data_IF_558299792343
#
_entry.id   IF_558299792343
#
_cell.length_a   1.000
_cell.length_b   1.000
_cell.length_c   1.000
_cell.angle_alpha   90.00
_cell.angle_beta   90.00
_cell.angle_gamma   90.00
#
_symmetry.space_group_name_H-M   'P 1'
#
loop_
_entity.id
_entity.type
_entity.pdbx_description
1 polymer ?
#
# COMPACT_ATOMS: atom_id res chain seq x y z
N UNK A 1 12.07 27.45 -3.27
CA UNK A 1 10.76 26.59 -2.56
C UNK A 1 11.50 24.71 -2.28
N UNK A 2 10.96 24.34 -1.22
CA UNK A 2 11.37 23.33 -0.52
C UNK A 2 10.84 21.64 -1.30
N UNK A 3 11.73 20.51 -1.32
CA UNK A 3 11.43 19.91 -2.41
C UNK A 3 10.15 19.23 -1.92
N UNK A 4 9.61 18.64 -2.95
CA UNK A 4 8.18 18.12 -2.80
C UNK A 4 8.14 16.48 -2.62
N UNK A 5 7.15 16.50 -1.63
CA UNK A 5 6.97 15.01 -1.37
C UNK A 5 6.44 14.17 -2.09
N UNK A 6 6.58 12.81 -2.57
CA UNK A 6 6.06 12.59 -3.77
C UNK A 6 6.14 10.98 -2.76
N UNK A 7 4.30 10.74 -3.06
CA UNK A 7 3.71 9.68 -2.41
C UNK A 7 3.04 8.97 -3.33
N UNK A 8 3.40 7.74 -3.21
CA UNK A 8 2.72 6.13 -4.44
C UNK A 8 1.28 5.83 -4.42
N UNK A 9 0.68 5.72 -4.57
CA UNK A 9 -1.03 4.71 -4.13
C UNK A 9 -0.91 3.96 -5.37
N UNK A 10 -1.24 2.47 -5.44
CA UNK A 10 -1.62 1.67 -6.12
C UNK A 10 -2.96 1.10 -5.49
N UNK A 11 -4.62 1.39 -6.66
CA UNK A 11 -5.56 0.51 -6.14
C UNK A 11 -6.49 0.54 -8.03
N UNK A 12 -8.01 0.18 -7.44
CA UNK A 12 -8.81 -0.41 -8.05
C UNK A 12 -9.56 1.02 -7.72
N UNK A 13 -11.00 0.55 -8.24
CA UNK A 13 -12.60 1.56 -7.79
C UNK A 13 -13.02 0.67 -6.68
N UNK A 14 -12.79 -0.39 -5.93
CA UNK A 14 -12.95 -0.59 -4.90
C UNK A 14 -12.32 0.08 -3.83
N UNK A 15 -10.98 0.30 -3.70
CA UNK A 15 -10.35 1.40 -2.95
C UNK A 15 -10.64 2.73 -3.02
N UNK A 16 -10.99 3.13 -3.44
CA UNK A 16 -11.11 4.53 -3.77
C UNK A 16 -11.25 5.69 -2.51
N UNK A 17 -12.20 5.09 -1.46
CA UNK A 17 -12.53 6.10 -0.75
C UNK A 17 -11.14 5.51 0.51
N UNK A 18 -10.73 4.30 0.58
CA UNK A 18 -9.17 4.23 1.72
C UNK A 18 -8.53 5.18 1.04
N UNK A 19 -8.37 5.16 -0.21
CA UNK A 19 -7.13 5.63 -1.03
C UNK A 19 -7.59 7.63 -0.71
N UNK A 20 -8.80 7.90 -0.78
CA UNK A 20 -8.94 8.89 -0.26
C UNK A 20 -8.73 9.29 1.11
N UNK A 21 -9.03 8.35 2.16
CA UNK A 21 -8.84 8.11 3.29
C UNK A 21 -7.11 8.81 3.56
N UNK A 22 -6.54 7.98 3.03
CA UNK A 22 -5.23 7.94 3.49
C UNK A 22 -4.21 8.77 3.14
N UNK A 23 -4.70 9.42 1.66
CA UNK A 23 -4.76 10.97 1.27
C UNK A 23 -5.04 12.08 2.10
N UNK A 24 -6.05 12.06 2.60
CA UNK A 24 -6.32 12.97 3.37
C UNK A 24 -5.82 13.21 4.73
N UNK A 25 -5.65 11.73 5.53
CA UNK A 25 -4.68 11.46 6.86
C UNK A 25 -3.13 12.39 6.99
N UNK A 26 -2.96 11.90 5.32
CA UNK A 26 -1.72 12.57 5.19
C UNK A 26 -1.41 14.37 5.15
N UNK A 27 -2.20 14.41 4.75
CA UNK A 27 -2.79 16.00 4.14
C UNK A 27 -3.15 16.61 5.60
N UNK A 28 -3.30 16.08 6.73
CA UNK A 28 -3.97 16.52 7.96
C UNK A 28 -2.90 16.47 8.95
N UNK A 29 -1.86 15.33 8.90
CA UNK A 29 -0.75 15.59 9.37
C UNK A 29 0.55 16.40 9.26
N UNK A 30 0.51 16.48 7.86
CA UNK A 30 2.08 17.35 7.55
C UNK A 30 1.91 18.60 7.25
N UNK A 31 2.70 18.97 8.10
CA UNK A 31 3.20 20.70 8.40
C UNK A 31 3.28 21.41 6.68
N UNK A 32 3.80 20.65 5.70
CA UNK A 32 4.01 20.82 4.22
C UNK A 32 3.28 20.86 3.00
N UNK A 33 1.69 20.61 3.35
CA UNK A 33 1.06 19.83 2.87
C UNK A 33 0.62 20.09 1.26
N UNK A 34 0.91 21.39 0.86
CA UNK A 34 1.39 21.94 -0.49
C UNK A 34 2.35 21.21 -1.55
N UNK A 35 3.04 20.75 -0.90
CA UNK A 35 4.66 20.23 -1.25
C UNK A 35 4.24 18.69 -1.57
N UNK A 36 3.02 18.09 -1.07
CA UNK A 36 2.78 17.29 -1.32
C UNK A 36 1.81 16.83 -3.02
N UNK A 37 3.03 15.53 -3.32
CA UNK A 37 2.50 14.90 -4.73
C UNK A 37 2.40 13.61 -4.45
N UNK A 38 0.55 13.38 -5.26
CA UNK A 38 0.32 11.83 -4.90
C UNK A 38 0.42 11.48 -6.21
N UNK A 39 0.60 10.12 -6.46
CA UNK A 39 1.18 9.86 -7.81
C UNK A 39 0.14 8.53 -7.52
N UNK A 40 -1.06 8.31 -8.62
CA UNK A 40 -2.21 7.52 -7.85
C UNK A 40 -1.94 6.45 -9.21
N UNK A 41 -1.35 5.15 -9.54
CA UNK A 41 -1.46 4.16 -9.97
C UNK A 41 -2.86 3.61 -9.90
N UNK A 42 -3.35 3.17 -10.84
CA UNK A 42 -4.89 3.27 -11.12
C UNK A 42 -5.76 2.10 -12.31
N UNK A 43 -6.44 1.17 -11.69
CA UNK A 43 -7.16 0.60 -12.42
C UNK A 43 -8.86 1.67 -12.98
N UNK A 44 -9.67 1.26 -14.33
CA UNK A 44 -10.15 2.27 -14.32
C UNK A 44 -11.24 2.44 -12.86
N UNK A 45 -11.75 3.61 -12.99
CA UNK A 45 -11.92 4.41 -12.21
C UNK A 45 -13.05 5.56 -12.21
N UNK A 46 -14.25 5.30 -11.49
CA UNK A 46 -15.49 6.61 -11.78
C UNK A 46 -15.20 7.99 -12.00
N UNK A 47 -15.89 8.72 -13.15
CA UNK A 47 -15.48 9.69 -12.68
C UNK A 47 -16.19 10.92 -11.32
N UNK A 48 -17.05 9.97 -11.13
CA UNK A 48 -17.74 10.55 -9.52
C UNK A 48 -16.43 10.27 -8.24
N UNK A 49 -16.06 8.99 -8.59
CA UNK A 49 -14.79 8.49 -7.53
C UNK A 49 -13.97 9.45 -7.62
N UNK A 50 -13.47 9.78 -9.19
CA UNK A 50 -12.07 10.80 -9.13
C UNK A 50 -12.33 11.96 -8.84
N UNK A 51 -13.57 12.64 -9.19
CA UNK A 51 -14.33 14.08 -7.84
C UNK A 51 -14.00 14.08 -6.86
N UNK A 52 -14.40 12.85 -6.41
CA UNK A 52 -13.80 12.82 -4.71
C UNK A 52 -12.08 12.67 -4.32
N UNK A 53 -11.37 12.04 -4.93
CA UNK A 53 -10.25 11.87 -4.59
C UNK A 53 -9.14 13.22 -5.12
N UNK A 54 -9.86 14.19 -6.12
CA UNK A 54 -9.60 15.47 -6.32
C UNK A 54 -9.96 16.42 -5.23
N UNK A 55 -10.84 15.93 -4.25
CA UNK A 55 -11.11 16.74 -2.53
C UNK A 55 -9.73 16.94 -2.45
N UNK A 56 -8.94 16.39 -2.35
CA UNK A 56 -7.73 16.77 -1.62
C UNK A 56 -7.15 17.71 -1.85
N UNK A 57 -6.96 17.71 -3.51
CA UNK A 57 -6.67 19.50 -4.07
C UNK A 57 -7.08 20.22 -3.46
N UNK A 58 -8.48 20.32 -3.23
CA UNK A 58 -9.16 21.19 -3.22
C UNK A 58 -9.14 21.99 -2.13
N UNK A 59 -9.24 20.84 -0.98
CA UNK A 59 -9.34 21.00 0.36
C UNK A 59 -8.24 21.22 1.07
N UNK A 60 -6.49 21.16 0.42
CA UNK A 60 -5.22 21.20 1.12
C UNK A 60 -3.92 21.91 0.53
N UNK A 61 -4.79 22.19 -1.14
CA UNK A 61 -3.65 22.44 -2.25
C UNK A 61 -2.32 21.55 -2.70
N UNK A 62 -2.59 20.28 -2.20
CA UNK A 62 -2.09 18.89 -2.51
C UNK A 62 -1.64 18.66 -4.85
N UNK A 63 -0.72 18.26 -5.00
CA UNK A 63 -0.99 17.81 -5.81
C UNK A 63 -1.42 16.04 -6.75
N UNK A 64 -2.29 16.10 -7.82
CA UNK A 64 -2.41 14.53 -7.93
C UNK A 64 -1.61 14.26 -9.08
N UNK A 65 -1.40 13.05 -9.58
CA UNK A 65 -0.63 12.60 -11.21
C UNK A 65 -1.32 11.50 -11.28
N UNK A 66 -2.10 11.03 -12.57
CA UNK A 66 -2.58 9.91 -12.56
C UNK A 66 -1.92 8.73 -13.60
N UNK A 67 -1.79 7.55 -13.36
CA UNK A 67 -1.23 6.72 -13.83
C UNK A 67 -2.26 5.39 -14.18
N UNK A 68 -2.95 5.63 -15.10
CA UNK A 68 -3.89 4.26 -15.76
C UNK A 68 -2.81 3.44 -16.27
N UNK A 69 -2.85 2.71 -15.03
CA UNK A 69 -1.82 1.49 -14.96
C UNK A 69 -3.06 0.30 -15.64
N UNK A 70 -4.21 0.65 -16.37
CA UNK A 70 -4.38 -0.57 -16.60
C UNK A 70 -4.24 -0.59 -18.58
N UNK A 71 -3.66 0.62 -18.85
CA UNK A 71 -3.70 0.92 -20.46
C UNK A 71 -1.77 0.61 -20.28
N UNK A 72 -1.33 -0.11 -19.68
CA UNK A 72 0.44 0.01 -19.57
C UNK A 72 0.78 -1.24 -19.90
N UNK A 73 1.08 -1.36 -21.41
CA UNK A 73 1.35 -2.52 -22.38
C UNK A 73 2.84 -3.24 -20.93
N UNK A 74 3.55 -2.26 -20.34
CA UNK A 74 4.31 -2.61 -19.62
C UNK A 74 4.13 -3.35 -18.15
N UNK A 75 3.05 -3.22 -17.68
CA UNK A 75 2.24 -3.68 -16.81
C UNK A 75 1.44 -4.73 -16.88
N UNK A 76 0.84 -5.07 -18.37
CA UNK A 76 0.18 -6.67 -18.73
C UNK A 76 1.56 -7.28 -19.00
N UNK A 77 2.72 -7.01 -19.28
CA UNK A 77 4.08 -7.89 -19.60
C UNK A 77 4.37 -8.08 -18.40
N UNK A 78 4.46 -7.22 -17.44
CA UNK A 78 4.86 -7.60 -16.09
C UNK A 78 4.09 -8.80 -15.86
N UNK A 79 2.67 -8.21 -15.44
CA UNK A 79 1.49 -9.35 -14.86
C UNK A 79 1.22 -10.65 -15.44
N UNK A 80 1.36 -10.63 -16.80
CA UNK A 80 0.76 -12.04 -17.64
C UNK A 80 1.20 -13.54 -16.90
N UNK A 81 2.16 -13.51 -16.11
CA UNK A 81 3.03 -14.44 -15.37
C UNK A 81 2.96 -14.98 -14.25
N UNK A 82 2.26 -13.73 -13.46
CA UNK A 82 2.07 -13.42 -12.13
C UNK A 82 0.80 -14.61 -11.43
N UNK A 83 0.80 -15.01 -10.49
CA UNK A 83 -0.86 -15.48 -9.81
C UNK A 83 -1.62 -14.30 -9.52
N UNK A 84 -3.09 -13.94 -10.00
CA UNK A 84 -3.98 -13.25 -9.32
C UNK A 84 -5.22 -14.13 -9.40
N UNK A 85 -5.63 -13.53 -7.97
CA UNK A 85 -7.23 -13.89 -7.50
C UNK A 85 -8.08 -12.68 -7.49
N UNK A 86 -9.21 -13.21 -7.06
CA UNK A 86 -10.44 -11.95 -6.70
C UNK A 86 -10.02 -11.26 -5.30
N UNK A 87 -9.30 -11.84 -4.59
CA UNK A 87 -8.88 -11.11 -3.28
C UNK A 87 -7.41 -10.15 -3.17
N UNK A 88 -6.89 -10.52 -4.43
CA UNK A 88 -5.55 -9.56 -4.76
C UNK A 88 -5.31 -9.45 -6.22
N UNK A 89 -6.22 -8.91 -6.62
CA UNK A 89 -6.62 -7.74 -8.46
C UNK A 89 -4.42 -7.87 -8.66
N UNK A 90 -4.32 -7.85 -10.12
CA UNK A 90 -2.99 -7.49 -10.56
C UNK A 90 -2.43 -6.15 -10.45
N UNK A 91 -3.09 -5.09 -9.94
CA UNK A 91 -2.75 -3.91 -9.62
C UNK A 91 -1.93 -3.95 -7.90
N UNK A 92 -1.81 -4.77 -7.58
CA UNK A 92 -0.87 -5.18 -5.96
C UNK A 92 0.04 -4.89 -6.71
N UNK A 93 0.63 -5.55 -7.42
CA UNK A 93 2.02 -5.56 -8.30
C UNK A 93 2.59 -4.29 -9.10
N UNK A 94 1.56 -3.60 -9.19
CA UNK A 94 2.09 -1.96 -9.76
C UNK A 94 3.31 -1.49 -8.71
N UNK A 95 3.21 -1.63 -7.54
CA UNK A 95 4.10 -1.66 -6.62
C UNK A 95 5.61 -1.33 -6.31
N UNK A 96 5.76 -2.79 -7.58
CA UNK A 96 6.91 -3.02 -8.16
C UNK A 96 7.60 -1.94 -9.25
N UNK A 97 6.69 -2.11 -9.93
CA UNK A 97 6.82 -1.02 -11.20
C UNK A 97 7.05 0.56 -10.48
N UNK A 98 6.94 1.06 -8.97
CA UNK A 98 7.40 2.32 -9.09
C UNK A 98 8.19 3.30 -9.60
N UNK A 99 9.20 2.45 -9.62
CA UNK A 99 10.64 2.96 -10.29
C UNK A 99 10.22 2.97 -11.66
N UNK A 100 9.84 2.28 -12.89
CA UNK A 100 9.46 2.24 -13.77
C UNK A 100 8.35 3.14 -14.45
N UNK A 101 7.69 3.53 -13.61
CA UNK A 101 6.20 3.78 -14.08
C UNK A 101 6.33 5.28 -13.69
N UNK A 102 7.57 5.97 -12.24
CA UNK A 102 7.10 7.09 -11.98
C UNK A 102 8.40 7.89 -12.86
N UNK A 103 8.54 9.35 -13.41
CA UNK A 103 9.48 10.43 -14.08
C UNK A 103 10.21 10.00 -13.62
N UNK A 104 11.60 10.14 -14.22
CA UNK A 104 12.70 9.64 -14.34
C UNK A 104 13.63 10.64 -12.92
N UNK A 105 12.98 12.10 -12.90
CA UNK A 105 13.88 12.73 -12.67
C UNK A 105 13.02 12.91 -10.81
N UNK A 106 12.64 12.01 -10.72
CA UNK A 106 12.37 11.25 -9.00
C UNK A 106 13.02 10.53 -8.77
N UNK A 107 13.45 11.09 -8.04
CA UNK A 107 15.04 10.16 -6.84
C UNK A 107 14.21 9.46 -5.62
N UNK A 108 13.20 10.17 -4.83
CA UNK A 108 12.47 9.71 -3.73
C UNK A 108 10.89 9.50 -3.76
N UNK A 109 10.20 8.52 -2.95
CA UNK A 109 8.95 8.21 -2.96
C UNK A 109 8.86 7.47 -1.70
N UNK A 110 7.80 7.80 -0.65
CA UNK A 110 7.13 6.98 0.01
C UNK A 110 5.68 6.09 -1.13
N UNK A 111 5.88 4.76 -0.67
CA UNK A 111 4.80 3.70 -1.05
C UNK A 111 3.83 3.55 -0.18
N UNK A 112 2.59 3.72 0.24
CA UNK A 112 1.53 3.85 1.30
C UNK A 112 0.28 2.87 0.63
N UNK A 113 -0.19 1.55 0.98
CA UNK A 113 -1.27 1.14 0.48
C UNK A 113 -2.60 1.81 1.15
N UNK A 114 -3.65 1.44 0.34
CA UNK A 114 -4.98 2.49 0.34
C UNK A 114 -5.74 2.24 1.91
N UNK A 115 -5.27 1.30 2.71
CA UNK A 115 -6.25 0.86 3.91
C UNK A 115 -5.13 1.28 5.50
N UNK A 116 -4.55 2.42 4.83
CA UNK A 116 -3.93 2.81 6.13
C UNK A 116 -4.43 4.72 6.79
N UNK A 117 -3.87 4.58 7.74
CA UNK A 117 -4.17 5.83 8.60
C UNK A 117 -3.30 6.37 9.08
N UNK A 118 -2.40 7.67 8.23
CA UNK A 118 -1.18 8.56 8.66
C UNK A 118 -1.13 9.55 9.81
N UNK A 119 -0.88 9.50 11.01
CA UNK A 119 -0.68 10.04 12.08
C UNK A 119 0.18 11.45 12.63
N UNK A 120 1.45 11.18 12.11
CA UNK A 120 2.70 11.94 12.09
C UNK A 120 2.94 12.50 11.06
N UNK A 121 3.65 13.72 10.68
CA UNK A 121 4.23 14.28 9.40
C UNK A 121 5.15 13.12 8.86
N UNK A 122 4.34 13.27 7.70
CA UNK A 122 4.98 12.36 6.49
C UNK A 122 6.54 12.59 6.02
N UNK A 123 6.71 13.89 6.66
CA UNK A 123 8.66 14.61 5.88
C UNK A 123 9.24 13.60 6.80
N UNK A 124 8.92 13.46 8.73
CA UNK A 124 9.69 12.67 9.08
C UNK A 124 10.39 11.38 8.46
N UNK A 125 9.57 10.88 7.63
CA UNK A 125 9.09 9.43 7.49
C UNK A 125 10.02 9.39 5.73
N UNK A 126 9.71 10.63 5.25
CA UNK A 126 10.45 10.93 3.49
C UNK A 126 11.91 11.23 4.09
N UNK A 127 12.35 11.60 5.04
CA UNK A 127 13.98 12.25 5.35
C UNK A 127 14.63 11.32 6.28
N UNK A 128 14.16 10.27 6.09
CA UNK A 128 14.70 8.92 7.06
C UNK A 128 15.69 8.60 5.87
N UNK A 129 17.29 8.17 6.68
CA UNK A 129 18.10 7.68 6.25
C UNK A 129 18.28 6.64 5.78
N UNK A 130 18.24 6.03 4.59
CA UNK A 130 18.16 4.81 3.96
C UNK A 130 19.95 4.00 3.97
N UNK A 131 20.71 4.48 4.65
CA UNK A 131 21.89 4.14 4.57
C UNK A 131 22.52 3.24 3.37
N UNK A 132 22.18 4.29 2.14
CA UNK A 132 22.88 3.70 0.95
C UNK A 132 22.09 2.60 0.52
N UNK A 133 20.55 1.95 1.01
CA UNK A 133 19.84 1.17 0.10
C UNK A 133 18.75 1.91 -0.28
N UNK A 134 18.19 0.55 -1.44
CA UNK A 134 17.44 1.00 -2.26
C UNK A 134 15.98 1.05 -1.34
N UNK A 135 15.57 0.81 -0.36
CA UNK A 135 14.54 1.09 0.53
C UNK A 135 14.42 1.10 1.67
N UNK A 136 13.81 1.84 2.51
CA UNK A 136 13.12 1.38 3.48
C UNK A 136 11.79 0.99 4.24
N UNK A 137 11.90 -0.25 5.10
CA UNK A 137 10.22 -0.59 5.34
C UNK A 137 10.68 -0.91 6.88
N UNK A 138 9.46 -1.52 7.54
CA UNK A 138 9.24 -1.78 8.54
C UNK A 138 8.93 -3.70 8.67
N UNK A 139 9.52 -4.21 9.92
CA UNK A 139 10.19 -5.94 10.24
C UNK A 139 8.58 -5.89 10.20
N UNK A 140 7.76 -7.44 9.32
CA UNK A 140 6.65 -7.76 9.92
C UNK A 140 6.77 -8.89 10.75
N UNK A 141 6.10 -8.78 12.08
CA UNK A 141 6.46 -9.59 12.89
C UNK A 141 5.41 -10.51 12.99
N UNK A 142 4.99 -10.99 11.68
CA UNK A 142 3.88 -12.28 11.05
C UNK A 142 5.20 -12.89 9.74
N UNK A 143 6.41 -12.00 9.98
CA UNK A 143 7.33 -13.02 8.93
C UNK A 143 7.42 -14.61 9.32
N UNK A 144 7.82 -15.19 10.98
CA UNK A 144 7.88 -16.32 11.02
C UNK A 144 6.45 -17.04 10.60
N UNK A 145 5.38 -16.85 10.52
CA UNK A 145 3.81 -17.64 9.89
C UNK A 145 3.74 -17.54 8.57
N UNK A 146 4.47 -16.14 7.99
CA UNK A 146 4.19 -16.37 6.78
C UNK A 146 4.75 -17.23 6.18
N UNK A 147 6.30 -17.21 6.19
CA UNK A 147 7.47 -18.26 5.89
C UNK A 147 7.64 -19.25 6.00
N UNK A 148 6.87 -19.37 7.29
CA UNK A 148 6.22 -21.05 7.66
C UNK A 148 5.09 -21.44 6.64
N UNK A 149 4.19 -20.95 6.38
CA UNK A 149 2.94 -21.38 6.35
C UNK A 149 2.13 -21.55 7.28
N UNK A 150 0.67 -22.42 6.81
CA UNK A 150 0.26 -23.15 7.85
C UNK A 150 0.15 -23.56 8.85
N UNK A 151 1.50 -24.47 7.93
CA UNK A 151 2.15 -25.80 8.90
C UNK A 151 3.56 -25.44 8.28
N UNK A 152 4.58 -25.35 9.48
CA UNK A 152 5.96 -24.61 9.43
C UNK A 152 6.73 -25.99 8.55
N UNK A 153 5.94 -26.29 7.39
CA UNK A 153 6.72 -27.11 6.37
C UNK A 153 6.89 -26.98 4.74
N UNK A 154 5.55 -26.09 4.48
CA UNK A 154 5.72 -25.85 3.24
C UNK A 154 6.43 -24.90 2.63
N UNK A 155 6.44 -23.63 2.70
CA UNK A 155 7.84 -23.15 2.88
C UNK A 155 9.62 -22.93 3.18
N UNK A 156 9.60 -24.18 3.53
CA UNK A 156 10.66 -24.19 3.65
C UNK A 156 12.03 -24.38 2.61
N UNK A 157 12.84 -23.37 3.07
CA UNK A 157 14.41 -23.29 1.76
C UNK A 157 13.81 -21.91 1.08
N UNK A 158 12.84 -21.50 1.37
CA UNK A 158 12.52 -20.15 0.07
C UNK A 158 12.87 -18.55 1.17
N UNK A 159 12.70 -18.45 2.35
CA UNK A 159 12.80 -17.51 3.74
C UNK A 159 13.64 -18.89 4.65
N UNK A 160 14.81 -17.83 5.32
CA UNK A 160 14.80 -18.34 6.39
C UNK A 160 14.34 -17.37 7.76
N UNK A 161 13.24 -18.35 8.57
CA UNK A 161 12.80 -17.75 9.98
C UNK A 161 13.62 -16.78 10.85
N UNK A 162 15.13 -16.66 10.40
CA UNK A 162 15.69 -15.70 11.07
C UNK A 162 15.71 -14.50 10.29
N UNK A 163 15.80 -14.82 9.25
CA UNK A 163 16.04 -13.65 8.27
C UNK A 163 14.83 -11.97 8.66
N UNK A 164 15.29 -11.05 8.07
CA UNK A 164 14.42 -9.83 8.76
C UNK A 164 13.73 -9.75 7.43
N UNK A 165 12.37 -9.75 7.63
CA UNK A 165 11.72 -9.88 6.67
C UNK A 165 10.05 -8.83 6.88
N UNK A 166 9.92 -7.83 5.81
CA UNK A 166 9.55 -6.66 6.14
C UNK A 166 8.12 -6.39 5.09
N UNK A 167 6.98 -6.11 6.00
CA UNK A 167 5.78 -5.63 5.36
C UNK A 167 6.06 -4.30 4.23
N UNK A 168 5.07 -5.03 3.29
CA UNK A 168 5.73 -4.00 2.01
C UNK A 168 4.24 -2.93 1.99
N UNK A 169 3.26 -2.65 2.22
CA UNK A 169 2.57 -2.04 2.08
C UNK A 169 2.74 -0.47 2.77
N UNK A 170 3.83 0.02 3.95
CA UNK A 170 4.79 1.53 3.26
C UNK A 170 6.36 0.94 3.45
N UNK A 171 6.73 1.86 2.11
CA UNK A 171 8.01 1.57 2.06
C UNK A 171 8.68 2.99 1.30
N UNK A 172 9.50 3.60 2.24
CA UNK A 172 10.33 4.71 1.94
C UNK A 172 11.15 4.29 0.84
N UNK A 173 10.95 4.97 -0.83
CA UNK A 173 11.63 4.33 -2.00
C UNK A 173 13.15 5.43 -2.61
N UNK A 174 14.13 4.80 -2.45
CA UNK A 174 15.16 5.51 -3.19
C UNK A 174 15.16 4.90 -4.71
N UNK A 175 14.43 6.18 -5.53
CA UNK A 175 14.32 5.61 -6.71
C UNK A 175 15.07 5.61 -7.81
N UNK A 176 16.51 5.98 -7.63
CA UNK A 176 17.91 5.80 -7.80
C UNK A 176 18.27 5.00 -7.68
N UNK A 177 18.60 4.26 -6.62
CA UNK A 177 18.79 2.91 -6.04
C UNK A 177 18.10 2.09 -6.61
N UNK A 178 16.66 2.27 -6.82
CA UNK A 178 15.78 1.20 -7.31
C UNK A 178 15.89 0.52 -8.55
N UNK A 179 16.25 2.00 -9.28
CA UNK A 179 16.18 1.69 -10.80
C UNK A 179 17.58 0.89 -10.98
N UNK A 180 18.53 1.14 -10.41
CA UNK A 180 20.02 0.32 -10.80
C UNK A 180 19.58 -1.16 -10.69
N UNK A 181 18.64 -1.58 -9.86
CA UNK A 181 18.01 -3.29 -9.58
C UNK A 181 17.22 -3.69 -10.51
N UNK A 182 17.47 -4.51 -11.59
CA UNK A 182 16.28 -4.82 -12.68
C UNK A 182 15.28 -6.29 -12.06
N UNK A 183 14.03 -5.62 -11.22
CA UNK A 183 13.20 -6.37 -10.25
C UNK A 183 12.51 -7.42 -11.09
N UNK A 184 12.26 -6.60 -12.56
CA UNK A 184 11.92 -7.53 -13.54
C UNK A 184 12.44 -9.08 -14.13
N UNK A 185 14.17 -8.63 -14.33
CA UNK A 185 14.63 -9.87 -14.29
C UNK A 185 14.76 -10.90 -12.88
N UNK A 186 14.80 -10.42 -11.47
CA UNK A 186 14.77 -11.33 -10.23
C UNK A 186 13.83 -11.72 -10.45
N UNK A 187 11.96 -10.99 -10.66
CA UNK A 187 10.78 -11.93 -10.80
C UNK A 187 10.99 -13.39 -11.61
N UNK A 188 11.40 -12.64 -12.70
CA UNK A 188 11.73 -13.87 -13.81
C UNK A 188 12.89 -14.73 -13.57
N UNK A 189 13.32 -14.79 -12.72
CA UNK A 189 14.65 -15.73 -12.12
C UNK A 189 13.71 -16.70 -11.48
N UNK A 190 12.74 -15.30 -10.10
CA UNK A 190 12.32 -16.47 -9.13
C UNK A 190 11.28 -17.14 -10.01
N UNK A 191 10.53 -16.71 -10.76
CA UNK A 191 9.54 -17.97 -11.87
C UNK A 191 9.99 -18.79 -12.20
N UNK A 192 11.16 -19.00 -13.17
CA UNK A 192 12.01 -19.58 -13.82
C UNK A 192 12.25 -20.51 -12.66
N UNK A 193 12.80 -20.62 -11.53
CA UNK A 193 13.04 -21.70 -10.09
C UNK A 193 12.03 -22.95 -9.81
N UNK A 194 10.12 -22.28 -10.36
CA UNK A 194 8.96 -22.43 -9.82
C UNK A 194 8.74 -22.61 -8.57
N UNK A 195 9.30 -21.38 -8.28
CA UNK A 195 8.56 -20.50 -6.25
C UNK A 195 7.52 -19.98 -6.99
N UNK A 196 7.07 -19.26 -7.81
CA UNK A 196 5.68 -18.47 -7.93
C UNK A 196 4.36 -19.25 -7.58
N UNK A 197 4.10 -20.81 -7.07
CA UNK A 197 3.04 -21.19 -6.52
C UNK A 197 3.41 -21.55 -5.25
N UNK A 198 4.76 -20.99 -4.52
CA UNK A 198 4.46 -21.31 -3.14
C UNK A 198 4.82 -19.70 -2.53
N UNK A 199 5.15 -18.36 -3.27
CA UNK A 199 5.18 -16.99 -2.84
C UNK A 199 3.75 -16.71 -2.69
N UNK A 200 3.82 -15.93 -1.68
CA UNK A 200 2.56 -14.97 -1.22
C UNK A 200 2.38 -13.66 -2.11
N UNK A 201 1.98 -13.29 -2.86
CA UNK A 201 1.41 -12.32 -3.64
C UNK A 201 3.24 -11.31 -3.51
N UNK A 202 2.97 -9.97 -3.65
CA UNK A 202 3.53 -9.25 -3.94
C UNK A 202 4.91 -8.30 -2.59
N UNK A 203 4.63 -8.90 -0.87
CA UNK A 203 5.60 -8.86 -0.47
C UNK A 203 6.69 -9.96 -0.11
N UNK A 204 6.13 -11.29 -0.51
CA UNK A 204 7.37 -12.16 -0.83
C UNK A 204 8.30 -12.06 -2.11
N UNK A 205 7.92 -11.59 -3.21
CA UNK A 205 8.77 -10.72 -4.29
C UNK A 205 9.69 -10.20 -3.93
N UNK A 206 8.72 -9.38 -2.93
CA UNK A 206 10.09 -7.95 -2.80
C UNK A 206 10.90 -8.07 -1.72
N UNK A 207 10.40 -9.09 -0.61
CA UNK A 207 11.65 -9.85 0.64
C UNK A 207 12.35 -10.69 -0.44
N UNK A 208 11.99 -11.10 -1.20
CA UNK A 208 13.37 -11.76 -2.08
C UNK A 208 14.28 -10.94 -2.98
N UNK A 209 13.91 -10.32 -3.81
CA UNK A 209 14.15 -8.91 -4.46
C UNK A 209 15.31 -8.39 -3.55
N UNK A 210 14.60 -7.78 -2.58
CA UNK A 210 15.48 -6.93 -1.79
C UNK A 210 15.87 -7.69 -0.78
N UNK A 211 16.48 -8.71 -0.34
CA UNK A 211 16.86 -9.55 -0.01
C UNK A 211 18.35 -8.99 1.16
N UNK A 212 18.15 -8.52 2.25
CA UNK A 212 19.53 -8.11 2.39
C UNK A 212 20.03 -6.66 1.99
N UNK A 213 18.76 -5.97 1.39
CA UNK A 213 19.57 -4.61 0.39
C UNK A 213 17.86 -3.73 0.98
N UNK A 214 17.49 -3.82 2.37
CA UNK A 214 16.52 -2.58 2.74
C UNK A 214 17.04 -2.15 4.24
N UNK A 215 16.67 -1.09 4.70
CA UNK A 215 16.36 -0.43 5.49
C UNK A 215 15.56 -0.32 6.77
N UNK A 216 15.74 -1.21 7.99
CA UNK A 216 14.52 -1.31 9.02
C UNK A 216 14.33 0.32 9.57
N UNK A 217 13.13 0.24 9.84
CA UNK A 217 12.75 1.63 9.70
C UNK A 217 11.85 1.45 11.47
N UNK A 218 11.54 2.33 12.31
CA UNK A 218 11.11 2.22 13.33
C UNK A 218 9.31 1.64 13.47
N UNK A 219 9.27 0.04 14.11
CA UNK A 219 7.85 -0.13 14.15
C UNK A 219 6.53 0.72 14.13
N UNK A 220 6.81 1.77 14.61
CA UNK A 220 5.77 3.10 14.42
C UNK A 220 5.28 3.23 13.06
N UNK A 221 5.70 3.30 12.25
CA UNK A 221 5.74 3.67 10.77
C UNK A 221 5.26 2.94 9.92
N UNK A 222 4.74 1.33 10.59
CA UNK A 222 3.78 0.61 10.15
C UNK A 222 3.65 -0.29 11.10
N UNK A 223 2.45 -0.16 11.58
CA UNK A 223 1.59 -0.93 12.63
C UNK A 223 0.47 -1.59 11.96
N UNK A 224 1.16 -2.98 11.70
CA UNK A 224 0.74 -3.66 11.21
C UNK A 224 -0.93 -4.73 12.21
N UNK A 225 -1.95 -4.67 11.75
CA UNK A 225 -3.05 -5.14 12.27
C UNK A 225 -3.90 -4.14 13.24
N UNK A 226 -3.48 -3.11 13.20
CA UNK A 226 -4.05 -1.83 13.96
C UNK A 226 -5.41 -2.31 14.84
N UNK A 227 -5.35 -2.90 15.53
CA UNK A 227 -6.43 -3.23 16.93
C UNK A 227 -6.43 -2.50 17.91
N UNK A 228 -7.77 -1.92 18.49
CA UNK A 228 -7.76 -0.76 19.78
C UNK A 228 -6.61 -0.71 20.68
N UNK A 229 -5.73 -2.24 20.96
CA UNK A 229 -4.40 -1.81 22.24
C UNK A 229 -3.89 -0.76 21.40
N UNK A 230 -3.60 -0.86 20.10
CA UNK A 230 -2.20 0.32 19.13
C UNK A 230 -3.08 2.22 19.77
N UNK A 231 -4.38 1.91 20.14
CA UNK A 231 -4.21 3.40 20.86
C UNK A 231 -3.67 4.13 21.84
N UNK A 232 -3.25 3.00 22.52
CA UNK A 232 -2.60 3.29 24.12
C UNK A 232 -0.87 3.42 23.30
N UNK A 233 -0.45 3.25 22.18
CA UNK A 233 0.74 3.60 21.49
C UNK A 233 0.64 4.55 20.73
N UNK A 234 2.26 5.33 20.72
CA UNK A 234 1.72 6.49 19.41
C UNK A 234 2.62 6.58 18.39
N UNK A 235 1.59 5.37 17.55
CA UNK A 235 1.92 4.78 16.54
C UNK A 235 1.81 5.92 15.09
N UNK A 236 2.64 5.99 14.27
CA UNK A 236 2.35 7.05 13.15
C UNK A 236 1.61 6.27 12.45
N UNK A 237 1.83 5.32 11.61
CA UNK A 237 1.01 5.27 10.42
C UNK A 237 0.37 3.73 10.95
N UNK A 238 -0.96 3.52 10.45
CA UNK A 238 -2.00 2.43 11.26
C UNK A 238 -2.08 1.89 9.71
N UNK A 239 -1.64 0.61 10.07
CA UNK A 239 -1.80 -0.56 8.88
C UNK A 239 -3.29 -1.45 9.09
N UNK A 240 -4.40 -1.43 8.39
CA UNK A 240 -5.55 -2.32 8.65
C UNK A 240 -5.34 -3.52 8.24
N UNK A 241 -4.22 -4.20 7.79
CA UNK A 241 -4.10 -5.20 7.23
C UNK A 241 -5.44 -6.72 7.10
N UNK A 242 -6.09 -7.30 8.45
CA UNK A 242 -6.65 -8.07 8.67
C UNK A 242 -8.17 -7.49 8.56
N UNK A 243 -9.14 -8.86 8.91
CA UNK A 243 -10.15 -8.50 8.81
C UNK A 243 -10.86 -7.37 9.82
N UNK A 244 -10.33 -6.68 10.93
CA UNK A 244 -10.37 -5.56 11.64
C UNK A 244 -10.93 -3.95 10.52
N UNK A 245 -11.62 -3.93 9.62
CA UNK A 245 -11.43 -2.89 8.71
C UNK A 245 -12.02 -1.79 9.53
N UNK A 246 -11.69 -0.25 9.15
CA UNK A 246 -11.83 0.73 9.89
C UNK A 246 -13.34 1.50 9.21
N UNK A 247 -13.33 1.22 8.14
CA UNK A 247 -14.38 1.09 7.07
C UNK A 247 -15.94 0.27 7.29
N UNK A 248 -15.51 -0.58 8.10
CA UNK A 248 -17.12 -1.30 8.57
C UNK A 248 -18.46 -0.31 9.14
N UNK A 249 -19.14 -0.52 9.18
CA UNK A 249 -20.34 0.16 9.38
C UNK A 249 -20.41 0.11 11.36
N UNK A 250 -20.18 -1.05 11.90
CA UNK A 250 -19.91 -1.17 13.34
C UNK A 250 -18.76 -0.96 14.19
N UNK A 251 -17.59 -0.99 12.97
CA UNK A 251 -16.10 -0.93 12.81
C UNK A 251 -15.95 0.01 14.87
N UNK A 252 -16.74 1.37 14.36
CA UNK A 252 -16.29 2.31 15.66
C UNK A 252 -17.00 1.98 16.82
N UNK A 253 -18.47 1.39 16.79
CA UNK A 253 -19.10 1.10 17.81
C UNK A 253 -18.67 0.09 18.59
N UNK A 254 -18.39 -1.14 17.84
CA UNK A 254 -17.29 -2.46 18.46
C UNK A 254 -16.16 -2.49 18.69
N UNK A 255 -15.75 -1.03 18.37
CA UNK A 255 -13.91 -1.67 18.71
C UNK A 255 -13.37 -2.10 17.95
N UNK A 256 -13.63 -2.61 16.72
CA UNK A 256 -12.69 -3.38 16.07
C UNK A 256 -11.31 -3.18 15.32
N UNK A 257 -10.88 -2.44 15.54
CA UNK A 257 -10.07 -1.02 14.67
C UNK A 257 -9.38 0.26 15.66
N UNK A 258 -8.30 0.28 15.42
CA UNK A 258 -7.55 1.68 16.43
C UNK A 258 -8.11 2.54 15.04
N UNK A 259 -8.62 4.06 16.36
CA UNK A 259 -8.93 4.87 15.78
C UNK A 259 -9.67 4.74 14.86
N UNK A 260 -11.12 3.60 14.56
CA UNK A 260 -11.83 3.53 13.44
C UNK A 260 -13.06 4.81 13.47
N UNK A 261 -13.03 5.77 14.54
CA UNK A 261 -13.92 6.82 14.78
C UNK A 261 -13.49 7.36 14.18
N UNK A 262 -11.90 8.15 14.03
CA UNK A 262 -11.57 8.58 13.37
C UNK A 262 -10.98 8.57 12.07
N UNK A 263 -10.92 7.58 11.78
CA UNK A 263 -10.52 6.62 9.87
C UNK A 263 -12.00 7.71 9.61
N UNK A 264 -13.14 7.31 10.22
CA UNK A 264 -14.57 7.45 9.62
C UNK A 264 -14.68 9.03 9.24
N UNK A 265 -13.96 9.78 10.05
CA UNK A 265 -14.03 11.20 10.23
C UNK A 265 -13.08 12.13 8.93
N UNK A 266 -11.71 11.78 9.28
CA UNK A 266 -11.08 11.40 7.55
C UNK A 266 -11.53 11.16 6.78
N UNK A 267 -12.47 9.94 6.38
CA UNK A 267 -12.80 9.82 5.10
C UNK A 267 -13.79 10.18 4.84
N UNK A 268 -14.20 11.38 5.85
CA UNK A 268 -15.64 12.14 5.97
C UNK A 268 -17.33 11.09 5.67
N UNK A 269 -17.99 11.84 6.41
CA UNK A 269 -19.39 10.70 6.24
C UNK A 269 -20.36 10.67 5.07
N UNK A 270 -19.74 11.57 3.97
CA UNK A 270 -20.58 10.95 2.65
C UNK A 270 -19.97 10.49 2.22
N UNK A 271 -18.90 9.96 2.31
CA UNK A 271 -18.07 9.04 1.21
C UNK A 271 -17.61 7.95 1.59
N UNK A 272 -18.20 8.04 2.99
CA UNK A 272 -18.08 6.57 4.22
C UNK A 272 -19.56 5.85 3.58
N UNK A 273 -20.75 6.64 3.59
CA UNK A 273 -21.66 5.71 3.46
C UNK A 273 -22.07 5.46 1.99
N UNK A 274 -21.04 6.36 0.77
CA UNK A 274 -21.21 5.75 -0.64
C UNK A 274 -20.39 4.78 -0.65
N UNK A 275 -19.55 4.81 -0.01
CA UNK A 275 -18.60 3.52 0.12
C UNK A 275 -19.30 2.14 1.02
N UNK A 276 -19.54 2.48 2.13
CA UNK A 276 -20.73 1.47 2.39
C UNK A 276 -21.44 1.11 1.75
N UNK A 277 -22.43 1.60 0.88
CA UNK A 277 -23.40 1.24 -0.32
C UNK A 277 -22.71 0.79 -1.42
N UNK A 278 -21.30 0.94 -2.19
CA UNK A 278 -20.63 0.83 -2.98
C UNK A 278 -20.77 -0.99 -2.59
N UNK A 279 -19.96 -1.34 -1.69
CA UNK A 279 -19.10 -2.70 -1.19
C UNK A 279 -20.70 -3.56 -0.69
N UNK A 280 -21.57 -2.79 -0.37
CA UNK A 280 -22.71 -3.74 -0.10
C UNK A 280 -23.15 -4.17 -1.68
N UNK A 281 -23.59 -3.30 -2.44
CA UNK A 281 -23.80 -3.54 -3.63
C UNK A 281 -22.58 -4.51 -4.57
N UNK A 282 -21.73 -4.65 -4.26
CA UNK A 282 -21.32 -5.44 -4.77
C UNK A 282 -21.19 -6.85 -3.97
N UNK A 283 -20.93 -7.40 -2.90
CA UNK A 283 -21.62 -8.57 -2.48
C UNK A 283 -22.39 -9.07 -2.35
N UNK A 284 -23.08 -7.99 -3.00
CA UNK A 284 -24.81 -9.01 -3.08
C UNK A 284 -24.99 -9.50 -4.61
N UNK A 285 -24.03 -8.16 -5.69
CA UNK A 285 -24.34 -8.68 -7.07
C UNK A 285 -23.20 -10.07 -7.31
N UNK A 286 -21.96 -10.24 -6.64
CA UNK A 286 -20.97 -11.30 -6.55
C UNK A 286 -21.88 -12.55 -5.69
N UNK A 287 -22.67 -12.26 -5.11
CA UNK A 287 -23.83 -13.38 -4.10
C UNK A 287 -24.82 -13.96 -5.15
N UNK A 288 -25.60 -13.03 -5.60
CA UNK A 288 -26.33 -13.11 -6.50
C UNK A 288 -26.23 -13.84 -8.21
N UNK A 289 -24.43 -13.97 -8.18
CA UNK A 289 -24.34 -14.06 -9.73
C UNK A 289 -25.06 -13.33 -10.71
N UNK A 290 -25.05 -12.13 -10.81
CA UNK A 290 -25.34 -10.73 -11.15
C UNK A 290 -24.21 -9.75 -12.04
N UNK A 291 -22.82 -10.75 -12.07
CA UNK A 291 -21.51 -10.24 -12.25
C UNK A 291 -21.08 -10.67 -13.45
N UNK A 292 -21.23 -11.70 -14.14
CA UNK A 292 -20.91 -12.07 -14.99
C UNK A 292 -20.96 -11.66 -16.16
#
# INVERSE_FOLDING_TARGET
MSAPIHIVLAFDDNFWAPAFTVMRSVCLSTHRRKDLVFHLFHMPISDEHRYDLEGVVREYGASLRWYPVADSALFDFFVAELPASVQWPKIVYARMLVADLLPSDIERAIYLDCDMLVRAPIEQLFDMDLEGRPLGAVRDSLAPFIAAGREMRQNRGIFDPADPYFNSGMLVIDLAQWREIDVKAEIAAIAGRGLMDRLYYDQDMLNLVFHNRWTQLPWRWNTIDAHPTHEALDAAILHYTLRGKPWFLLSGILRRAAYARWYRHVMTNDIFYRFARHRWKRKWTKRLGLGR
#
